data_IF_215150184072
#
_entry.id   IF_215150184072
#
_cell.length_a   1.000
_cell.length_b   1.000
_cell.length_c   1.000
_cell.angle_alpha   90.00
_cell.angle_beta   90.00
_cell.angle_gamma   90.00
#
_symmetry.space_group_name_H-M   'P 1'
#
loop_
_entity.id
_entity.type
_entity.pdbx_description
1 polymer ?
#
# COMPACT_ATOMS: atom_id res chain seq x y z
N UNK A 1 -13.11 -26.50 17.82
CA UNK A 1 -12.88 -25.12 16.61
C UNK A 1 -13.64 -25.05 15.87
N UNK A 2 -15.13 -25.40 15.83
CA UNK A 2 -16.63 -24.33 15.18
C UNK A 2 -15.50 -22.62 15.50
N UNK A 3 -15.86 -22.64 16.98
CA UNK A 3 -16.05 -21.68 17.70
C UNK A 3 -14.49 -20.23 17.53
N UNK A 4 -13.44 -20.79 17.20
CA UNK A 4 -12.31 -20.50 16.68
C UNK A 4 -12.59 -19.84 15.22
N UNK A 5 -12.84 -20.57 14.93
CA UNK A 5 -13.31 -20.71 13.61
C UNK A 5 -14.22 -19.25 13.13
N UNK A 6 -15.38 -18.77 14.07
CA UNK A 6 -16.00 -18.00 13.96
C UNK A 6 -15.30 -16.49 14.75
N UNK A 7 -15.18 -16.77 15.38
CA UNK A 7 -14.18 -15.53 15.96
C UNK A 7 -13.32 -14.72 14.42
N UNK A 8 -12.83 -15.94 14.47
CA UNK A 8 -11.44 -15.65 12.98
C UNK A 8 -12.81 -14.83 11.51
N UNK A 9 -13.36 -15.56 11.45
CA UNK A 9 -14.64 -14.96 10.73
C UNK A 9 -14.91 -13.39 11.00
N UNK A 10 -15.53 -13.39 12.12
CA UNK A 10 -16.31 -12.16 12.56
C UNK A 10 -14.74 -11.27 13.30
N UNK A 11 -13.60 -11.55 12.76
CA UNK A 11 -12.53 -10.41 12.77
C UNK A 11 -12.31 -9.86 11.75
N UNK A 12 -12.28 -10.92 10.78
CA UNK A 12 -12.22 -10.58 9.50
C UNK A 12 -13.20 -9.63 8.85
N UNK A 13 -13.98 -9.82 9.03
CA UNK A 13 -15.90 -9.59 8.74
C UNK A 13 -15.87 -7.50 9.35
N UNK A 14 -15.47 -7.89 10.59
CA UNK A 14 -14.90 -6.43 11.20
C UNK A 14 -14.13 -5.63 11.02
N UNK A 15 -13.38 -6.19 9.83
CA UNK A 15 -11.91 -5.48 9.22
C UNK A 15 -12.05 -4.39 8.46
N UNK A 16 -12.65 -3.15 8.77
CA UNK A 16 -12.97 -2.04 7.78
C UNK A 16 -11.33 -1.68 6.74
N UNK A 17 -11.21 -2.18 5.87
CA UNK A 17 -10.28 -1.80 5.03
C UNK A 17 -10.25 -0.26 4.55
N UNK A 18 -9.35 0.50 5.14
CA UNK A 18 -9.21 1.66 4.70
C UNK A 18 -8.60 1.45 3.28
N UNK A 19 -9.10 2.16 2.40
CA UNK A 19 -9.43 2.63 1.44
C UNK A 19 -8.18 3.34 1.56
N UNK A 20 -6.99 3.66 0.38
CA UNK A 20 -6.16 4.82 0.56
C UNK A 20 -6.50 5.53 -0.99
N UNK A 21 -7.20 6.57 0.09
CA UNK A 21 -7.27 8.07 -0.15
C UNK A 21 -6.20 8.83 -0.21
N UNK A 22 -6.03 9.52 -1.81
CA UNK A 22 -5.18 10.63 -1.88
C UNK A 22 -5.76 11.68 -1.23
N UNK A 23 -5.44 12.15 -0.10
CA UNK A 23 -5.58 13.10 0.43
C UNK A 23 -5.13 14.67 0.13
N UNK A 24 -5.87 15.10 -1.20
CA UNK A 24 -5.07 16.13 -1.78
C UNK A 24 -5.90 17.34 -0.51
N UNK A 25 -4.18 18.40 -0.51
CA UNK A 25 -4.51 18.89 0.44
C UNK A 25 -6.00 19.71 0.82
N UNK A 26 -6.50 19.30 2.08
CA UNK A 26 -7.80 20.17 2.61
C UNK A 26 -7.77 21.78 2.37
N UNK A 27 -8.48 22.15 0.97
CA UNK A 27 -8.56 23.66 1.01
C UNK A 27 -10.21 24.05 2.16
N UNK A 28 -9.28 24.40 3.03
CA UNK A 28 -10.55 25.24 4.25
C UNK A 28 -10.65 24.48 5.14
N UNK A 29 -10.56 25.32 6.43
CA UNK A 29 -11.15 25.58 7.68
C UNK A 29 -11.56 24.15 9.13
N UNK A 30 -10.47 22.69 8.27
CA UNK A 30 -10.13 21.84 9.46
C UNK A 30 -9.17 21.70 10.01
N UNK A 31 -8.59 22.02 11.08
CA UNK A 31 -6.98 21.69 11.13
C UNK A 31 -7.00 19.96 11.04
N UNK A 32 -6.02 19.77 10.39
CA UNK A 32 -5.67 18.10 10.48
C UNK A 32 -4.41 18.39 11.38
N UNK A 33 -4.86 17.48 12.70
CA UNK A 33 -4.50 17.05 13.46
C UNK A 33 -3.49 16.04 12.88
N UNK A 34 -1.90 16.34 12.54
CA UNK A 34 -0.99 15.50 12.50
C UNK A 34 -0.75 14.48 13.55
N UNK A 35 -1.08 12.90 13.12
CA UNK A 35 -0.99 11.84 13.78
C UNK A 35 0.61 12.31 14.61
N UNK A 36 0.74 12.42 15.82
CA UNK A 36 1.95 11.93 16.85
C UNK A 36 3.65 11.38 16.51
N UNK A 37 3.17 10.80 15.44
CA UNK A 37 4.42 10.20 14.49
C UNK A 37 4.04 10.21 12.58
N UNK A 38 4.69 11.45 12.12
CA UNK A 38 4.50 11.65 10.84
C UNK A 38 4.97 10.28 10.07
N UNK A 39 4.12 9.67 9.07
CA UNK A 39 4.93 8.64 8.48
C UNK A 39 6.00 9.53 7.99
N UNK A 40 7.24 8.92 8.17
CA UNK A 40 8.55 9.71 6.78
C UNK A 40 7.98 8.93 5.72
N UNK A 41 7.95 10.00 4.86
CA UNK A 41 8.25 9.97 3.60
C UNK A 41 9.65 9.67 2.99
N UNK A 42 9.47 8.47 2.93
CA UNK A 42 11.01 7.73 2.79
C UNK A 42 11.16 7.90 0.84
N UNK A 43 12.05 8.65 0.58
CA UNK A 43 12.52 8.52 -1.13
C UNK A 43 12.34 6.88 -1.20
N UNK A 44 11.72 6.60 -2.26
CA UNK A 44 11.87 5.41 -2.24
C UNK A 44 13.14 5.03 -3.21
N UNK A 45 14.31 4.74 -3.07
CA UNK A 45 15.02 4.71 -3.97
C UNK A 45 14.78 3.05 -4.52
N UNK A 46 14.70 3.18 -5.72
CA UNK A 46 14.71 1.54 -6.49
C UNK A 46 15.57 0.72 -6.20
N UNK A 47 16.34 0.20 -6.03
CA UNK A 47 16.76 -0.78 -5.55
C UNK A 47 17.64 -1.41 -6.71
N UNK A 48 18.70 -2.27 -6.74
CA UNK A 48 19.56 -2.39 -8.00
C UNK A 48 18.82 -3.65 -8.64
N UNK A 49 17.87 -4.71 -7.87
CA UNK A 49 17.36 -5.68 -8.17
C UNK A 49 15.56 -5.21 -8.75
N UNK A 50 15.39 -4.33 -8.59
CA UNK A 50 14.22 -3.61 -9.12
C UNK A 50 14.50 -3.14 -10.83
N UNK A 51 15.58 -2.74 -10.63
CA UNK A 51 16.12 -2.19 -11.94
C UNK A 51 16.59 -3.48 -12.99
N UNK A 52 17.24 -4.25 -12.62
CA UNK A 52 17.56 -5.70 -13.11
C UNK A 52 16.48 -6.15 -13.32
N UNK A 53 15.28 -6.53 -12.85
CA UNK A 53 14.12 -7.01 -12.90
C UNK A 53 13.29 -6.47 -13.90
N UNK A 54 13.27 -5.04 -14.10
CA UNK A 54 12.56 -4.09 -15.00
C UNK A 54 13.27 -4.85 -16.29
N UNK A 55 14.69 -4.52 -16.13
CA UNK A 55 15.33 -4.67 -17.45
C UNK A 55 15.44 -6.17 -17.89
N UNK A 56 15.31 -7.25 -16.87
CA UNK A 56 15.02 -8.94 -17.40
C UNK A 56 13.29 -8.71 -18.27
N UNK A 57 12.97 -8.17 -17.37
CA UNK A 57 11.45 -8.49 -18.66
C UNK A 57 11.28 -7.36 -19.50
N UNK A 58 11.54 -6.51 -19.89
CA UNK A 58 11.99 -5.90 -21.01
C UNK A 58 12.42 -6.49 -21.90
N UNK A 59 13.38 -7.50 -21.70
CA UNK A 59 13.84 -8.52 -22.75
C UNK A 59 13.25 -9.84 -23.19
N UNK A 60 12.71 -10.16 -22.03
CA UNK A 60 11.50 -11.20 -22.07
C UNK A 60 10.53 -11.11 -23.06
N UNK A 61 10.25 -9.75 -23.04
CA UNK A 61 8.44 -9.56 -23.49
C UNK A 61 9.25 -9.20 -25.17
N UNK A 62 10.29 -9.07 -25.51
CA UNK A 62 10.42 -8.58 -27.13
C UNK A 62 9.75 -9.77 -28.11
N UNK A 63 9.05 -9.68 -28.85
CA UNK A 63 8.36 -10.39 -29.73
C UNK A 63 9.51 -11.03 -30.74
N UNK A 64 9.69 -12.35 -30.18
CA UNK A 64 10.51 -13.30 -31.77
C UNK A 64 9.93 -13.04 -32.58
N UNK A 65 10.59 -12.28 -33.30
CA UNK A 65 9.93 -11.83 -35.42
C UNK A 65 10.17 -13.34 -35.81
#
# INVERSE_FOLDING_TARGET
>A
MVGALGVAALALAAWEQPRTQVLSASQGGAQCLLPRVAKASTAAKPDHELLLFMFGMSQGMRPQS
#
